data_IF_031961796365
#
_entry.id   IF_031961796365
#
_cell.length_a   1.000
_cell.length_b   1.000
_cell.length_c   1.000
_cell.angle_alpha   90.00
_cell.angle_beta   90.00
_cell.angle_gamma   90.00
#
_symmetry.space_group_name_H-M   'P 1'
#
loop_
_entity.id
_entity.type
_entity.pdbx_description
1 polymer ?
#
# COMPACT_ATOMS: atom_id res chain seq x y z
N UNK A 1 -4.83 9.97 7.44
CA UNK A 1 -4.20 9.03 6.57
C UNK A 1 -4.95 8.10 7.16
N UNK A 2 -5.14 7.07 8.92
CA UNK A 2 -5.64 5.98 9.24
C UNK A 2 -7.43 6.17 8.69
N UNK A 3 -8.08 7.42 9.57
CA UNK A 3 -9.40 7.48 9.20
C UNK A 3 -10.10 6.85 8.03
N UNK A 4 -8.87 7.81 6.98
CA UNK A 4 -9.69 7.57 5.15
C UNK A 4 -9.38 5.98 5.05
N UNK A 5 -8.54 5.35 5.11
CA UNK A 5 -7.96 4.05 5.52
C UNK A 5 -9.14 3.18 6.04
N UNK A 6 -9.96 3.59 6.81
CA UNK A 6 -10.78 3.22 7.42
C UNK A 6 -12.16 2.71 6.82
N UNK A 7 -12.49 4.05 6.34
CA UNK A 7 -13.52 4.25 5.80
C UNK A 7 -13.72 3.89 4.71
N UNK A 8 -12.63 2.93 3.80
CA UNK A 8 -12.91 1.95 2.84
C UNK A 8 -13.35 0.60 3.38
N UNK A 9 -13.14 0.03 4.83
CA UNK A 9 -13.98 -0.88 5.52
C UNK A 9 -15.47 -1.18 4.73
N UNK A 10 -15.34 -2.96 4.24
CA UNK A 10 -16.50 -2.67 3.39
C UNK A 10 -16.48 -2.67 1.62
N UNK A 11 -15.41 -2.51 1.50
CA UNK A 11 -15.04 -2.18 -0.16
C UNK A 11 -14.86 -3.56 -0.85
N UNK A 12 -15.74 -3.78 -2.44
CA UNK A 12 -15.46 -5.06 -2.38
C UNK A 12 -13.92 -5.15 -3.27
N UNK A 13 -13.49 -6.08 -3.31
CA UNK A 13 -12.24 -6.82 -4.21
C UNK A 13 -12.51 -6.76 -5.19
N UNK A 14 -11.76 -5.58 -6.20
CA UNK A 14 -11.76 -5.35 -7.73
C UNK A 14 -10.63 -4.98 -7.82
N UNK A 15 -9.70 -5.61 -8.60
CA UNK A 15 -8.34 -5.48 -9.16
C UNK A 15 -8.16 -5.06 -10.76
N UNK A 16 -9.35 -4.93 -11.17
CA UNK A 16 -9.82 -5.20 -12.50
C UNK A 16 -8.58 -3.72 -13.14
N UNK A 17 -8.18 -3.83 -14.43
CA UNK A 17 -8.06 -2.64 -15.12
C UNK A 17 -8.76 -1.97 -15.51
N UNK A 18 -8.72 -0.89 -15.75
CA UNK A 18 -9.46 0.37 -16.29
C UNK A 18 -8.79 2.05 -16.25
N UNK A 19 -9.29 2.60 -17.52
CA UNK A 19 -8.37 3.38 -17.78
C UNK A 19 -8.79 4.78 -16.98
N UNK A 20 -8.47 5.98 -16.32
CA UNK A 20 -8.04 6.54 -14.95
C UNK A 20 -8.06 8.05 -15.69
N UNK A 21 -8.97 8.77 -15.08
CA UNK A 21 -8.25 10.16 -15.21
C UNK A 21 -6.92 10.80 -15.04
N UNK A 22 -6.42 11.59 -15.09
CA UNK A 22 -4.66 12.20 -14.87
C UNK A 22 -4.86 13.32 -14.81
N UNK A 23 -4.06 14.10 -13.48
CA UNK A 23 -3.79 13.41 -11.98
C UNK A 23 -5.04 12.43 -11.57
N UNK A 24 -5.38 12.32 -10.42
CA UNK A 24 -6.25 12.24 -8.90
C UNK A 24 -7.65 11.26 -9.80
N UNK A 25 -7.05 10.09 -10.92
CA UNK A 25 -8.11 8.90 -11.16
C UNK A 25 -7.95 7.87 -9.89
N UNK A 26 -9.19 7.22 -10.09
CA UNK A 26 -9.35 6.30 -8.58
C UNK A 26 -10.47 5.53 -9.21
N UNK A 27 -10.57 4.23 -9.04
CA UNK A 27 -11.49 3.45 -9.47
C UNK A 27 -12.92 3.83 -8.54
N UNK A 28 -14.14 3.05 -9.12
CA UNK A 28 -15.01 3.33 -8.61
C UNK A 28 -15.63 3.36 -6.91
N UNK A 29 -16.21 3.87 -6.42
CA UNK A 29 -16.48 3.90 -4.77
C UNK A 29 -16.78 3.13 -4.60
N UNK A 30 -16.85 2.06 -3.44
CA UNK A 30 -17.10 1.00 -3.09
C UNK A 30 -16.28 -0.53 -3.07
N UNK A 31 -15.62 -0.17 -3.71
CA UNK A 31 -14.83 -1.33 -4.44
C UNK A 31 -12.84 -0.73 -4.63
N UNK A 32 -12.03 -1.75 -4.95
CA UNK A 32 -10.76 -1.59 -5.30
C UNK A 32 -10.04 -2.86 -4.66
N UNK A 33 -8.50 -2.92 -4.92
CA UNK A 33 -7.57 -3.78 -4.14
C UNK A 33 -6.77 -3.61 -3.19
N UNK A 34 -6.29 -3.63 -2.19
CA UNK A 34 -4.91 -3.46 -1.51
C UNK A 34 -4.42 -2.14 -1.77
N UNK A 35 -4.17 -1.88 -2.91
CA UNK A 35 -3.15 -0.54 -3.02
C UNK A 35 -4.03 0.69 -3.08
N UNK A 36 -5.60 0.32 -3.47
CA UNK A 36 -6.27 1.50 -3.40
C UNK A 36 -6.65 1.88 -2.05
N UNK A 37 -6.31 0.92 -1.02
CA UNK A 37 -6.39 1.42 0.39
C UNK A 37 -5.44 2.41 0.58
N UNK A 38 -4.27 2.00 0.16
CA UNK A 38 -3.03 3.16 0.47
C UNK A 38 -2.87 4.59 -0.76
N UNK A 39 -3.82 4.01 -2.03
CA UNK A 39 -3.59 5.40 -2.73
C UNK A 39 -4.78 6.20 -2.14
N UNK A 40 -5.80 5.93 -1.54
CA UNK A 40 -6.56 6.96 -1.19
C UNK A 40 -6.42 7.29 0.43
N UNK A 41 -5.80 6.44 0.92
CA UNK A 41 -5.34 7.43 2.46
C UNK A 41 -4.17 8.45 1.83
N UNK A 42 -3.51 8.10 1.40
CA UNK A 42 -2.14 8.75 1.15
C UNK A 42 -2.86 10.36 0.93
N UNK A 43 -4.17 10.21 -0.27
CA UNK A 43 -4.74 10.92 -0.92
C UNK A 43 -5.64 12.06 -0.03
N UNK A 44 -6.40 11.61 1.00
CA UNK A 44 -6.74 12.23 1.47
C UNK A 44 -5.42 13.13 2.64
N UNK A 45 -4.48 13.09 2.49
CA UNK A 45 -3.33 13.66 3.11
C UNK A 45 -2.29 14.25 2.00
N UNK A 46 -2.70 14.57 1.03
CA UNK A 46 -2.17 15.67 -0.25
C UNK A 46 -1.11 14.94 -0.80
N UNK A 47 -1.00 13.76 -0.78
CA UNK A 47 -0.05 12.85 -1.92
C UNK A 47 -0.92 11.78 -2.87
N UNK A 48 -0.81 12.12 -4.01
CA UNK A 48 -1.85 11.28 -5.36
C UNK A 48 -0.03 10.55 -5.95
N UNK A 49 -0.51 8.93 -5.41
CA UNK A 49 0.40 8.15 -5.66
C UNK A 49 0.17 8.10 -7.19
N UNK A 50 -0.93 8.02 -7.70
CA UNK A 50 -1.01 7.96 -9.77
C UNK A 50 0.23 9.25 -10.07
N UNK A 51 -0.19 10.27 -9.66
CA UNK A 51 0.93 11.79 -10.38
C UNK A 51 2.70 10.85 -9.79
N UNK A 52 2.59 10.93 -8.50
CA UNK A 52 4.01 10.77 -8.04
C UNK A 52 5.16 9.76 -8.74
N UNK A 53 4.14 7.87 -8.36
CA UNK A 53 4.99 7.15 -9.28
C UNK A 53 4.63 7.06 -10.42
N UNK A 54 4.20 7.77 -11.22
CA UNK A 54 3.99 8.17 -12.80
C UNK A 54 5.40 8.99 -12.92
N UNK A 55 5.97 10.01 -12.66
CA UNK A 55 6.61 10.49 -12.96
C UNK A 55 7.96 10.37 -12.64
N UNK A 56 8.22 9.59 -11.36
CA UNK A 56 9.38 8.91 -10.99
C UNK A 56 9.78 7.67 -11.54
N UNK A 57 8.59 6.85 -12.31
CA UNK A 57 9.44 5.81 -12.93
C UNK A 57 8.91 6.32 -14.46
N UNK A 58 8.99 7.35 -14.60
CA UNK A 58 9.31 7.86 -16.25
C UNK A 58 10.83 8.80 -15.79
N UNK A 59 11.13 9.07 -15.21
CA UNK A 59 12.36 9.48 -15.17
C UNK A 59 13.46 8.58 -14.91
N UNK A 60 13.13 7.62 -13.84
CA UNK A 60 14.00 6.42 -13.24
C UNK A 60 13.21 5.49 -13.76
N UNK A 61 13.12 4.69 -14.93
CA UNK A 61 12.40 3.28 -15.78
C UNK A 61 13.50 2.24 -14.61
N UNK A 62 14.86 2.00 -14.82
CA UNK A 62 15.24 0.97 -14.04
C UNK A 62 15.14 0.90 -12.72
N UNK A 63 14.88 2.25 -12.08
CA UNK A 63 14.33 2.02 -10.87
C UNK A 63 13.41 0.51 -10.33
N UNK A 64 12.50 0.54 -11.69
CA UNK A 64 10.88 -0.49 -11.42
C UNK A 64 11.28 -2.16 -12.08
N UNK A 65 10.15 -2.45 -11.10
CA UNK A 65 10.81 -4.36 -11.72
C UNK A 65 10.37 -4.38 -13.39
N UNK A 66 10.72 -4.50 -14.14
CA UNK A 66 11.18 -4.63 -15.63
C UNK A 66 10.73 -6.37 -15.94
N UNK A 67 9.51 -6.69 -15.20
CA UNK A 67 8.69 -7.56 -15.45
C UNK A 67 7.78 -7.31 -17.17
N UNK A 68 7.93 -8.24 -18.21
CA UNK A 68 7.33 -7.99 -19.77
C UNK A 68 5.89 -7.19 -19.70
N UNK A 69 5.09 -7.90 -19.16
CA UNK A 69 3.27 -6.78 -18.63
C UNK A 69 3.66 -5.82 -17.59
N UNK A 70 4.96 -5.13 -17.22
CA UNK A 70 4.78 -4.06 -16.32
C UNK A 70 5.55 -2.99 -17.00
N UNK A 71 6.81 -3.13 -18.36
CA UNK A 71 7.85 -2.52 -18.54
C UNK A 71 7.34 -1.51 -19.50
N UNK A 72 6.48 -0.87 -19.53
CA UNK A 72 5.92 0.47 -20.36
C UNK A 72 5.16 0.89 -19.14
N UNK A 73 5.45 2.19 -19.44
CA UNK A 73 4.84 3.51 -18.26
C UNK A 73 3.55 3.12 -18.13
N UNK A 74 2.52 3.25 -17.61
CA UNK A 74 1.07 3.53 -17.46
C UNK A 74 0.36 3.86 -16.84
N UNK A 75 -0.29 5.33 -16.40
CA UNK A 75 -0.56 6.19 -15.26
C UNK A 75 -2.05 5.53 -14.99
N UNK A 76 -2.53 4.86 -15.69
CA UNK A 76 -3.88 4.07 -15.37
C UNK A 76 -3.48 2.95 -14.02
N UNK A 77 -2.63 2.09 -13.99
CA UNK A 77 -2.11 0.90 -12.68
C UNK A 77 -0.58 1.01 -12.55
N UNK A 78 0.30 1.50 -13.00
CA UNK A 78 1.78 1.82 -12.02
C UNK A 78 1.43 1.91 -10.80
N UNK A 79 0.80 2.80 -9.95
CA UNK A 79 0.54 2.99 -9.20
C UNK A 79 -0.08 2.00 -8.28
N UNK A 80 -1.21 1.45 -8.52
CA UNK A 80 -1.92 0.45 -8.61
C UNK A 80 -1.63 -1.17 -8.51
N UNK A 81 -0.33 -0.87 -8.75
CA UNK A 81 1.51 -2.12 -8.59
C UNK A 81 1.37 -2.14 -6.62
N UNK A 82 1.44 -3.26 -6.57
CA UNK A 82 2.69 -3.35 -4.70
C UNK A 82 3.87 -2.96 -5.15
N UNK A 83 4.44 -3.63 -6.01
CA UNK A 83 5.89 -3.79 -6.35
C UNK A 83 6.39 -1.79 -6.93
N UNK A 84 5.21 -1.26 -7.23
CA UNK A 84 5.76 0.22 -7.47
C UNK A 84 5.42 0.81 -6.35
N UNK A 85 4.87 0.70 -5.18
CA UNK A 85 4.45 1.56 -4.33
C UNK A 85 5.73 0.91 -3.55
N UNK A 86 6.11 -0.20 -3.47
CA UNK A 86 7.34 -0.61 -2.69
C UNK A 86 8.57 0.24 -2.96
N UNK A 87 8.35 0.44 -4.26
CA UNK A 87 10.05 0.84 -4.59
C UNK A 87 10.00 2.56 -4.37
N UNK A 88 9.03 2.97 -4.64
CA UNK A 88 8.58 4.65 -4.60
C UNK A 88 8.38 4.83 -3.12
N UNK A 89 7.80 3.61 -2.14
CA UNK A 89 8.10 3.94 -0.14
C UNK A 89 9.67 4.23 0.08
N UNK A 90 10.29 3.09 -0.99
CA UNK A 90 11.78 2.79 -0.44
C UNK A 90 12.59 3.71 -0.40
N UNK A 91 12.16 4.82 -2.18
CA UNK A 91 13.08 6.11 -2.45
C UNK A 91 12.70 7.11 -1.67
N UNK A 92 11.34 7.12 -0.93
CA UNK A 92 10.73 8.56 -0.82
C UNK A 92 10.38 8.41 0.52
N UNK A 93 10.14 7.52 1.36
CA UNK A 93 9.71 7.75 2.96
C UNK A 93 11.01 7.01 3.60
N UNK A 94 10.97 6.28 4.45
CA UNK A 94 11.73 5.94 5.71
C UNK A 94 11.78 4.34 5.57
N UNK A 95 12.67 3.52 5.15
CA UNK A 95 12.46 2.49 5.30
C UNK A 95 12.84 1.81 6.76
N UNK A 96 11.86 0.91 7.57
CA UNK A 96 11.32 0.51 8.93
C UNK A 96 11.85 -0.89 9.51
N UNK A 97 12.29 -1.06 10.63
CA UNK A 97 12.51 -3.03 10.85
C UNK A 97 11.17 -3.36 10.05
N UNK A 98 11.81 -4.99 9.71
CA UNK A 98 10.18 -5.74 9.30
C UNK A 98 10.26 -6.94 10.53
N UNK A 99 11.03 -6.74 11.14
CA UNK A 99 11.17 -7.48 12.66
C UNK A 99 9.56 -7.31 13.73
N UNK A 100 9.58 -8.20 14.38
CA UNK A 100 8.16 -7.93 15.08
C UNK A 100 7.83 -9.20 16.09
N UNK A 101 9.28 -8.25 17.18
CA UNK A 101 9.77 -8.58 18.37
C UNK A 101 9.38 -7.63 19.62
N UNK A 102 9.43 -7.85 20.83
CA UNK A 102 8.69 -7.10 21.49
C UNK A 102 9.43 -5.60 21.98
N UNK A 103 10.57 -5.63 21.29
CA UNK A 103 12.17 -4.28 21.29
C UNK A 103 12.03 -3.74 20.17
N UNK A 104 10.66 -4.09 18.87
CA UNK A 104 10.65 -3.47 17.96
C UNK A 104 8.98 -2.86 17.64
N UNK A 105 8.33 -3.48 18.57
CA UNK A 105 6.97 -2.89 18.57
C UNK A 105 6.46 -1.49 18.66
N UNK A 106 7.00 -0.68 19.05
CA UNK A 106 6.84 1.24 19.19
C UNK A 106 7.94 1.45 17.69
N UNK A 107 8.27 0.69 16.68
CA UNK A 107 8.25 1.40 15.86
C UNK A 107 7.11 1.14 14.08
N UNK A 108 6.52 0.22 14.82
CA UNK A 108 4.87 -0.07 14.26
C UNK A 108 4.16 0.81 14.31
N UNK A 109 4.19 1.78 14.26
CA UNK A 109 2.89 3.28 14.30
C UNK A 109 2.04 3.23 13.31
N UNK A 110 0.78 3.72 14.15
CA UNK A 110 -0.34 4.32 12.72
C UNK A 110 -0.04 4.99 12.00
N UNK A 111 -0.40 4.52 10.63
CA UNK A 111 -0.47 5.15 9.54
C UNK A 111 1.12 4.84 8.55
N UNK A 112 1.50 4.22 9.08
CA UNK A 112 2.97 3.16 8.73
C UNK A 112 2.54 2.30 7.34
N UNK A 113 3.31 2.03 6.21
CA UNK A 113 2.59 1.45 5.39
C UNK A 113 3.73 0.13 5.52
N UNK A 114 3.04 -1.02 5.21
CA UNK A 114 3.14 -2.12 5.43
C UNK A 114 3.13 -2.99 4.05
N UNK A 115 3.97 -3.83 3.51
CA UNK A 115 3.96 -4.98 2.41
C UNK A 115 4.22 -6.38 2.48
N UNK A 116 3.58 -7.29 2.07
CA UNK A 116 3.85 -8.73 2.34
C UNK A 116 4.09 -9.49 1.23
N UNK A 117 4.85 -11.18 1.36
CA UNK A 117 4.76 -11.85 0.18
C UNK A 117 3.65 -12.96 0.79
N UNK A 118 2.34 -13.27 -0.08
CA UNK A 118 1.66 -14.10 0.62
C UNK A 118 2.44 -15.76 -0.05
N UNK A 119 2.22 -16.63 0.42
CA UNK A 119 3.11 -18.07 0.22
C UNK A 119 2.64 -18.41 -1.09
N UNK A 120 2.06 -18.11 -2.17
CA UNK A 120 1.87 -17.82 -3.70
C UNK A 120 2.68 -17.11 -3.96
N UNK A 121 3.26 -16.21 -3.60
CA UNK A 121 4.27 -15.40 -4.13
C UNK A 121 3.38 -14.05 -4.46
N UNK A 122 1.96 -13.92 -4.12
CA UNK A 122 1.40 -12.75 -4.93
C UNK A 122 1.88 -11.63 -3.57
N UNK A 123 1.71 -10.65 -3.80
CA UNK A 123 2.24 -9.00 -3.11
C UNK A 123 1.37 -8.99 -2.80
N UNK A 124 1.43 -7.93 -1.45
CA UNK A 124 0.34 -7.10 -0.42
C UNK A 124 0.54 -6.33 -0.04
N UNK A 125 -0.58 -4.97 0.11
CA UNK A 125 0.43 -4.03 0.55
C UNK A 125 -1.13 -3.61 2.03
N UNK A 126 -1.10 -2.79 3.05
CA UNK A 126 -2.09 -2.27 4.28
C UNK A 126 -1.20 -1.01 4.41
N UNK A 127 -2.38 -0.35 5.60
CA UNK A 127 -1.87 0.65 6.49
C UNK A 127 -1.89 -0.53 8.00
N UNK A 128 -1.08 0.51 8.50
CA UNK A 128 -0.92 0.31 10.46
C UNK A 128 -1.74 0.77 11.01
N UNK A 129 -2.72 0.25 11.49
CA UNK A 129 -4.09 0.68 12.37
C UNK A 129 -3.72 2.09 13.47
N UNK A 130 -4.54 2.65 14.28
CA UNK A 130 -4.21 3.01 15.26
C UNK A 130 -4.88 2.04 16.16
N UNK A 131 -5.24 1.19 15.97
CA UNK A 131 -5.84 0.14 16.77
C UNK A 131 -4.99 -1.12 17.30
N UNK A 132 -5.19 -1.91 18.47
CA UNK A 132 -4.50 -2.89 18.47
C UNK A 132 -4.93 -4.11 19.09
N UNK A 133 -4.38 -5.56 18.63
CA UNK A 133 -5.51 -6.45 18.89
C UNK A 133 -4.76 -6.66 20.86
N UNK A 134 -5.20 -7.47 21.60
CA UNK A 134 -4.94 -7.46 23.42
C UNK A 134 -3.56 -7.85 23.61
N UNK A 135 -2.53 -8.25 22.47
CA UNK A 135 -1.00 -8.70 22.61
C UNK A 135 -0.36 -7.07 22.29
N UNK A 136 -1.23 -5.58 22.05
CA UNK A 136 -0.89 -4.71 21.54
C UNK A 136 0.17 -4.26 20.50
N UNK A 137 -0.11 -5.71 19.36
CA UNK A 137 0.16 -5.01 18.22
C UNK A 137 -0.65 -4.62 17.28
N UNK A 138 -0.57 -3.51 16.91
CA UNK A 138 -1.40 -2.68 15.65
C UNK A 138 -1.95 -3.83 14.87
N UNK A 139 -3.54 -3.77 14.71
CA UNK A 139 -4.23 -4.50 13.64
C UNK A 139 -3.81 -3.53 12.19
N UNK A 140 -4.37 -4.04 10.77
CA UNK A 140 -3.64 -3.68 9.72
C UNK A 140 -4.89 -3.24 8.68
N UNK A 141 -5.31 -2.27 8.06
CA UNK A 141 -6.36 -2.11 7.26
C UNK A 141 -5.25 -2.86 5.41
N UNK A 142 -6.38 -3.23 5.15
CA UNK A 142 -5.77 -3.71 4.08
C UNK A 142 -7.06 -4.43 3.12
N UNK A 143 -7.25 -4.43 2.03
CA UNK A 143 -8.32 -4.98 1.18
C UNK A 143 -7.48 -6.34 0.22
N UNK A 144 -8.33 -7.62 1.05
CA UNK A 144 -8.16 -8.84 0.30
C UNK A 144 -9.30 -9.85 0.24
N UNK A 145 -9.98 -9.59 -1.02
CA UNK A 145 -11.17 -10.74 -0.79
C UNK A 145 -12.71 -9.61 -0.35
N UNK A 146 -11.85 -8.24 0.20
CA UNK A 146 -13.18 -7.06 1.04
C UNK A 146 -11.93 -6.11 1.89
N UNK A 147 -12.72 -5.33 1.60
CA UNK A 147 -11.63 -3.93 2.78
C UNK A 147 -12.01 -4.75 3.81
N UNK A 148 -10.92 -4.81 4.94
CA UNK A 148 -11.04 -5.23 6.27
C UNK A 148 -9.87 -4.47 7.05
N UNK A 149 -10.54 -4.24 8.56
CA UNK A 149 -9.36 -4.12 9.59
C UNK A 149 -8.55 -5.21 9.97
N UNK A 150 -7.81 -5.72 10.32
CA UNK A 150 -7.79 -7.01 11.13
C UNK A 150 -6.47 -7.50 11.70
N UNK A 151 -6.04 -8.63 12.36
CA UNK A 151 -5.09 -8.96 13.45
C UNK A 151 -4.36 -9.83 12.15
N UNK A 152 -3.31 -8.90 11.60
CA UNK A 152 -2.66 -9.94 9.86
C UNK A 152 -1.00 -9.53 9.97
N UNK A 153 -0.60 -8.54 10.77
CA UNK A 153 0.76 -7.70 10.77
C UNK A 153 1.43 -9.37 10.01
N UNK A 154 1.05 -10.40 11.48
CA UNK A 154 2.41 -11.45 11.08
C UNK A 154 2.21 -12.49 10.67
N UNK A 155 0.97 -12.21 9.54
CA UNK A 155 -0.43 -13.28 9.25
C UNK A 155 0.64 -13.83 7.86
N UNK A 156 1.75 -12.98 7.51
CA UNK A 156 2.19 -13.44 6.34
C UNK A 156 3.86 -12.61 5.97
N UNK A 157 4.31 -13.21 5.53
CA UNK A 157 5.76 -12.48 5.60
C UNK A 157 6.01 -11.08 5.08
N UNK A 158 6.54 -10.52 5.73
CA UNK A 158 6.74 -8.65 6.11
C UNK A 158 7.98 -8.32 4.47
N UNK A 159 7.88 -8.03 4.04
CA UNK A 159 8.49 -7.55 2.65
C UNK A 159 9.06 -6.13 3.05
N UNK A 160 8.45 -5.21 3.56
CA UNK A 160 8.49 -3.63 3.45
C UNK A 160 7.87 -3.30 4.89
N UNK A 161 8.50 -2.27 5.02
CA UNK A 161 8.15 -1.54 6.26
C UNK A 161 7.96 0.13 6.20
N UNK A 162 7.34 0.70 5.87
CA UNK A 162 7.52 2.43 5.83
C UNK A 162 7.20 3.43 6.20
N UNK A 163 7.47 4.70 6.58
CA UNK A 163 6.42 5.72 6.60
C UNK A 163 6.77 6.58 5.79
N UNK A 164 5.61 7.65 5.36
CA UNK A 164 5.74 8.25 4.68
C UNK A 164 5.02 9.74 4.82
N UNK A 165 5.28 11.02 4.08
CA UNK A 165 6.52 11.23 3.61
C UNK A 165 8.18 11.42 4.87
N UNK A 166 9.22 11.40 4.01
CA UNK A 166 10.40 11.35 4.96
C UNK A 166 9.69 12.46 6.51
#
# INVERSE_FOLDING_TARGET
MVTTARSQVGDVYDQSYRSLPYPNGDVPRGRGACTDVVIRALRAVGYDLQRLIHQDKRRFPSAYPRQSQHSKLDKNIDHRRVVNQVVYFARYGQTLTTLTTASTRSQWRAGDIVAWKFANGLDHIGIISDKTNPRGWPLVIHNVGGCAENDVLNKWRIVGHFRFPK
#
